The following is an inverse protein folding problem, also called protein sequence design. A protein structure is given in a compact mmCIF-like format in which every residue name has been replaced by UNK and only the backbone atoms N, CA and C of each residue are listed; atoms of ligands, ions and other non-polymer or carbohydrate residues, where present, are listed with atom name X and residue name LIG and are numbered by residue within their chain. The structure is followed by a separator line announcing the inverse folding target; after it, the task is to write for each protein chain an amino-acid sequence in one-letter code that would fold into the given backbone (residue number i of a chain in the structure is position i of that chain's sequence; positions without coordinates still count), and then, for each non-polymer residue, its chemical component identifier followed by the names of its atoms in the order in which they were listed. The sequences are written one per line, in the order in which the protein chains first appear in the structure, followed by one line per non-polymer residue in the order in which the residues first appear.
data_IF_174615987467
#
_entry.id   IF_174615987467
#
_cell.length_a   1.000
_cell.length_b   1.000
_cell.length_c   1.000
_cell.angle_alpha   90.00
_cell.angle_beta   90.00
_cell.angle_gamma   90.00
#
_symmetry.space_group_name_H-M   'P 1'
#
loop_
_entity.id
_entity.type
_entity.pdbx_description
1 polymer ?
#
# COMPACT_ATOMS: atom_id res chain seq x y z
N UNK A 1 39.90 11.19 16.59
CA UNK A 1 39.12 10.86 17.50
C UNK A 1 37.67 10.28 16.86
N UNK A 2 37.59 8.69 17.22
CA UNK A 2 36.11 8.28 15.80
C UNK A 2 35.34 8.33 17.12
N UNK A 3 34.39 9.31 16.18
CA UNK A 3 32.93 9.24 16.77
C UNK A 3 32.28 7.99 15.98
N UNK A 4 31.97 7.26 17.49
CA UNK A 4 31.32 6.17 17.46
C UNK A 4 29.49 6.79 17.37
N UNK A 5 29.01 7.28 16.80
CA UNK A 5 27.99 8.03 16.15
C UNK A 5 26.72 6.49 16.57
N UNK A 6 26.11 6.17 17.32
CA UNK A 6 25.19 5.09 17.06
C UNK A 6 24.97 3.91 16.82
N UNK A 7 25.48 2.58 17.79
CA UNK A 7 25.73 1.69 17.22
C UNK A 7 24.67 0.84 16.61
N UNK A 8 24.17 1.20 15.77
CA UNK A 8 22.73 0.55 14.38
C UNK A 8 23.70 -0.03 13.32
N UNK A 9 22.94 -1.30 13.98
CA UNK A 9 23.48 -2.29 12.42
C UNK A 9 23.31 -1.48 10.83
N UNK A 10 23.90 -2.02 9.96
CA UNK A 10 23.68 -1.22 8.63
C UNK A 10 22.17 -1.71 7.97
N UNK A 11 21.67 -2.88 8.55
CA UNK A 11 20.42 -3.61 8.45
C UNK A 11 19.30 -2.80 9.11
N UNK A 12 19.49 -2.22 10.47
CA UNK A 12 18.45 -1.43 11.03
C UNK A 12 17.88 -0.01 10.01
N UNK A 13 19.40 0.64 9.67
CA UNK A 13 19.19 2.07 9.21
C UNK A 13 18.79 1.69 7.48
N UNK A 14 18.53 0.72 7.23
CA UNK A 14 18.17 0.54 5.80
C UNK A 14 16.39 0.26 5.81
N UNK A 15 15.77 -0.40 7.23
CA UNK A 15 14.40 -1.13 7.54
C UNK A 15 14.06 0.72 7.86
N UNK A 16 14.69 1.73 9.11
CA UNK A 16 14.16 3.28 9.25
C UNK A 16 14.09 3.87 8.21
N UNK A 17 14.75 4.05 7.25
CA UNK A 17 14.87 4.80 5.64
C UNK A 17 13.77 4.29 5.30
N UNK A 18 13.57 3.05 5.07
CA UNK A 18 12.43 2.31 4.41
C UNK A 18 10.83 2.88 5.28
N UNK A 19 11.22 2.62 6.35
CA UNK A 19 9.92 3.22 7.33
C UNK A 19 9.22 4.82 7.16
N UNK A 20 10.64 5.61 7.50
CA UNK A 20 10.44 6.99 6.65
C UNK A 20 9.56 7.58 5.10
N UNK A 21 10.39 6.47 4.90
CA UNK A 21 9.66 6.94 3.01
C UNK A 21 8.20 6.63 2.92
N UNK A 22 7.76 5.70 3.41
CA UNK A 22 6.51 4.98 3.58
C UNK A 22 5.56 6.04 4.27
N UNK A 23 5.96 6.57 5.31
CA UNK A 23 5.75 7.42 5.91
C UNK A 23 5.31 8.90 5.08
N UNK A 24 6.44 9.70 4.63
CA UNK A 24 6.59 10.80 3.79
C UNK A 24 5.87 10.78 2.56
N UNK A 25 5.70 9.23 1.75
CA UNK A 25 4.93 9.19 0.93
C UNK A 25 3.43 9.54 0.98
N UNK A 26 3.06 8.00 1.67
CA UNK A 26 1.59 8.14 2.07
C UNK A 26 0.91 9.38 2.47
N UNK A 27 1.69 10.12 3.34
CA UNK A 27 1.71 10.84 4.05
C UNK A 27 0.63 12.29 2.89
N UNK A 28 1.00 12.33 1.72
CA UNK A 28 1.06 13.26 0.75
C UNK A 28 1.46 15.11 0.98
N UNK A 29 3.10 14.93 1.83
CA UNK A 29 3.30 16.09 2.33
C UNK A 29 3.26 16.38 3.65
N UNK A 30 2.41 15.75 4.51
CA UNK A 30 1.95 15.82 5.84
C UNK A 30 2.76 15.81 6.70
N UNK A 31 4.12 15.36 6.14
CA UNK A 31 5.60 15.24 7.16
C UNK A 31 6.54 14.68 5.99
N UNK A 32 7.45 16.05 6.55
CA UNK A 32 8.47 16.21 6.02
C UNK A 32 9.28 15.07 5.82
N UNK A 33 10.93 14.43 5.08
CA UNK A 33 11.12 14.07 5.22
C UNK A 33 12.40 14.24 6.78
N UNK A 34 12.80 15.00 6.57
CA UNK A 34 13.64 16.19 7.89
C UNK A 34 12.95 15.96 9.16
N UNK A 35 11.52 16.37 8.84
CA UNK A 35 11.02 16.18 10.44
C UNK A 35 10.77 14.68 10.86
N UNK A 36 10.02 13.66 9.86
CA UNK A 36 10.35 12.38 10.60
C UNK A 36 11.79 11.92 11.15
N UNK A 37 12.96 12.49 10.03
CA UNK A 37 14.09 11.09 10.28
C UNK A 37 15.04 12.46 11.71
N UNK A 38 15.03 14.03 11.82
CA UNK A 38 15.55 14.39 12.52
C UNK A 38 14.74 15.17 14.03
N UNK A 39 13.35 15.22 13.97
CA UNK A 39 12.56 16.07 14.67
C UNK A 39 11.91 14.96 15.38
N UNK A 40 11.31 13.49 14.94
CA UNK A 40 10.54 12.95 15.33
C UNK A 40 11.45 11.61 16.32
N UNK A 41 10.42 11.22 17.33
CA UNK A 41 11.25 10.47 18.28
C UNK A 41 10.77 9.12 17.72
N UNK A 42 11.38 8.32 18.10
CA UNK A 42 11.08 6.17 17.46
C UNK A 42 9.92 5.88 18.28
N UNK A 43 9.46 6.37 19.35
CA UNK A 43 7.63 6.34 19.36
C UNK A 43 6.87 6.86 18.62
N UNK A 44 7.14 8.21 18.67
CA UNK A 44 5.98 8.41 17.85
C UNK A 44 5.93 8.09 16.42
N UNK A 45 7.70 8.08 15.70
CA UNK A 45 7.62 7.04 14.62
C UNK A 45 6.46 5.94 14.00
N UNK A 46 6.86 5.32 15.32
CA UNK A 46 5.81 3.95 15.29
C UNK A 46 4.48 4.58 15.23
N UNK A 47 3.97 5.55 16.38
CA UNK A 47 2.91 5.66 16.29
C UNK A 47 1.68 6.10 15.23
N UNK A 48 2.64 6.90 13.87
CA UNK A 48 2.09 7.19 12.77
C UNK A 48 2.34 6.41 11.76
N UNK A 49 3.13 5.73 11.40
CA UNK A 49 3.39 4.24 11.47
C UNK A 49 2.26 3.42 11.44
N UNK A 50 1.56 2.95 12.54
CA UNK A 50 0.92 2.36 12.89
C UNK A 50 -0.49 2.64 12.43
N UNK A 51 -0.89 4.36 12.58
CA UNK A 51 -2.03 5.00 12.10
C UNK A 51 -1.85 4.60 10.78
N UNK A 52 -1.13 4.83 9.71
CA UNK A 52 -0.76 5.27 8.41
C UNK A 52 -1.17 3.83 7.92
N UNK A 53 -0.95 2.44 8.84
CA UNK A 53 -1.28 1.54 8.30
C UNK A 53 -2.50 0.95 8.27
N UNK A 54 -3.27 1.44 9.18
CA UNK A 54 -4.54 1.33 9.97
C UNK A 54 -5.74 1.94 8.72
N UNK A 55 -5.29 3.31 8.17
CA UNK A 55 -5.84 3.86 6.96
C UNK A 55 -5.93 2.92 5.97
N UNK A 56 -4.62 2.66 5.89
CA UNK A 56 -4.59 1.92 4.32
C UNK A 56 -5.49 0.71 4.43
N UNK A 57 -5.53 -0.19 5.54
CA UNK A 57 -6.49 -1.29 5.71
C UNK A 57 -7.65 -0.56 5.51
N UNK A 58 -8.67 -0.15 6.18
CA UNK A 58 -9.71 0.47 5.86
C UNK A 58 -10.16 0.66 4.49
N UNK A 59 -9.03 1.46 3.79
CA UNK A 59 -9.15 1.69 2.94
C UNK A 59 -9.40 0.65 1.72
N UNK A 60 -8.50 0.03 1.65
CA UNK A 60 -8.44 -1.55 1.00
C UNK A 60 -9.66 -2.04 1.50
N UNK A 61 -10.46 -2.45 2.80
CA UNK A 61 -11.27 -3.04 2.91
C UNK A 61 -12.55 -2.13 2.30
N UNK A 62 -13.22 -1.17 2.35
CA UNK A 62 -14.06 -0.44 1.60
C UNK A 62 -13.67 -0.44 0.03
N UNK A 63 -12.66 -0.86 -0.34
CA UNK A 63 -12.79 -0.86 -2.07
C UNK A 63 -13.34 -1.82 -2.26
N UNK A 64 -13.00 -3.39 -1.48
CA UNK A 64 -13.24 -4.65 -1.81
C UNK A 64 -14.10 -5.04 -1.48
N UNK A 65 -15.17 -4.27 -0.37
CA UNK A 65 -16.54 -4.18 -0.05
C UNK A 65 -17.72 -3.88 -1.08
N UNK A 66 -16.73 -2.83 -1.84
CA UNK A 66 -17.99 -2.17 -2.78
C UNK A 66 -17.78 -2.44 -4.66
N UNK A 67 -16.76 -3.77 -4.48
CA UNK A 67 -17.06 -4.46 -5.70
C UNK A 67 -17.22 -5.68 -6.12
N UNK A 68 -18.92 -5.96 -5.28
CA UNK A 68 -19.89 -6.61 -6.14
C UNK A 68 -20.46 -6.08 -7.57
N UNK A 69 -19.48 -5.40 -8.45
CA UNK A 69 -19.70 -6.01 -9.84
C UNK A 69 -20.05 -7.35 -10.52
N UNK A 70 -20.98 -8.60 -10.38
CA UNK A 70 -20.89 -9.68 -10.91
C UNK A 70 -20.23 -9.37 -12.26
N UNK A 71 -19.26 -10.09 -13.05
CA UNK A 71 -17.68 -9.87 -13.86
C UNK A 71 -19.43 -10.42 -14.51
N UNK A 72 -19.40 -9.88 -15.79
CA UNK A 72 -20.15 -10.15 -17.06
C UNK A 72 -19.74 -11.70 -17.70
N UNK A 73 -20.57 -12.77 -17.06
CA UNK A 73 -20.66 -13.64 -17.79
C UNK A 73 -20.63 -13.92 -19.18
N UNK A 74 -18.97 -14.32 -19.31
CA UNK A 74 -18.90 -14.73 -20.88
C UNK A 74 -20.24 -15.09 -21.57
N UNK A 75 -20.80 -14.04 -22.71
CA UNK A 75 -21.47 -14.53 -23.51
C UNK A 75 -20.81 -15.77 -24.55
N UNK A 76 -20.62 -17.18 -24.53
CA UNK A 76 -20.71 -18.10 -25.30
C UNK A 76 -21.91 -17.78 -26.00
N UNK A 77 -20.70 -17.01 -27.51
CA UNK A 77 -21.60 -17.07 -29.02
C UNK A 77 -21.89 -18.28 -29.56
N UNK A 78 -23.11 -18.50 -29.24
CA UNK A 78 -23.46 -19.87 -30.00
C UNK A 78 -23.30 -19.57 -31.52
N UNK A 79 -22.93 -20.39 -32.16
CA UNK A 79 -22.91 -20.38 -33.64
C UNK A 79 -24.42 -20.68 -34.17
N UNK A 80 -24.52 -19.73 -35.26
CA UNK A 80 -26.10 -20.04 -35.84
C UNK A 80 -25.90 -21.65 -36.22
N UNK A 81 -27.18 -22.53 -35.95
CA UNK A 81 -27.71 -23.33 -36.90
C UNK A 81 -27.98 -23.31 -37.88
N UNK A 82 -27.31 -24.24 -38.64
CA UNK A 82 -27.30 -23.45 -40.44
C UNK A 82 -28.38 -25.16 -40.39
N UNK A 83 -29.44 -25.98 -40.21
CA UNK A 83 -29.84 -27.13 -40.32
C UNK A 83 -30.55 -26.76 -42.07
N UNK A 84 -29.76 -27.46 -43.04
CA UNK A 84 -30.53 -27.21 -44.30
C UNK A 84 -31.50 -28.27 -44.36
N UNK A 85 -33.40 -26.83 -44.09
CA UNK A 85 -34.61 -27.12 -44.42
C UNK A 85 -34.73 -27.88 -46.01
N UNK A 86 -34.81 -29.36 -46.18
CA UNK A 86 -35.24 -29.85 -47.41
C UNK A 86 -34.67 -31.22 -47.80
N UNK A 87 -35.68 -32.20 -46.85
CA UNK A 87 -36.07 -33.36 -47.82
C UNK A 87 -37.38 -33.56 -47.52
#
# INVERSE_FOLDING_TARGET
MASTSFGLSSKYKVGLQKQIFELVYYTKGGITYEEAYFIMPVYLRQFHYNELVETLKKEAAAAKGGSTTPSPKSRTIQPPNWTRKGE
#
